data_IF_201966613405
#
_entry.id   IF_201966613405
#
_cell.length_a   1.000
_cell.length_b   1.000
_cell.length_c   1.000
_cell.angle_alpha   90.00
_cell.angle_beta   90.00
_cell.angle_gamma   90.00
#
_symmetry.space_group_name_H-M   'P 1'
#
loop_
_entity.id
_entity.type
_entity.pdbx_description
1 polymer ?
#
# COMPACT_ATOMS: atom_id res chain seq x y z
N UNK A 1 -1.77 2.31 -13.74
CA UNK A 1 -1.44 1.57 -12.97
C UNK A 1 -2.14 0.63 -12.96
N UNK A 2 -1.52 -0.99 -12.78
CA UNK A 2 -1.59 -1.90 -12.20
C UNK A 2 -2.35 -1.89 -10.83
N UNK A 3 -3.04 -2.45 -10.34
CA UNK A 3 -3.04 -2.33 -8.50
C UNK A 3 -4.84 -3.34 -8.03
N UNK A 4 -4.74 -3.55 -6.73
CA UNK A 4 -5.88 -4.34 -6.22
C UNK A 4 -6.08 -2.98 -5.23
N UNK A 5 -7.39 -2.93 -4.65
CA UNK A 5 -7.73 -2.48 -3.65
C UNK A 5 -9.78 -3.09 -3.70
N UNK A 6 -9.44 -2.98 -1.54
CA UNK A 6 -11.00 -3.29 -1.57
C UNK A 6 -11.65 -1.92 -0.30
N UNK A 7 -13.13 -2.06 -0.57
CA UNK A 7 -13.71 -1.19 -0.12
C UNK A 7 -13.29 -0.91 1.52
N UNK A 8 -13.25 0.23 1.99
CA UNK A 8 -13.06 0.42 3.54
C UNK A 8 -14.28 -0.23 4.43
N UNK A 9 -13.40 -0.90 5.09
CA UNK A 9 -14.03 -1.76 6.64
C UNK A 9 -14.44 -0.85 7.77
N UNK A 10 -15.52 -0.61 8.12
CA UNK A 10 -15.89 0.29 9.86
C UNK A 10 -15.53 -1.13 10.73
N UNK A 11 -14.44 -0.62 11.70
CA UNK A 11 -14.39 -1.17 12.67
C UNK A 11 -14.03 -0.33 14.38
N UNK A 12 -15.14 0.87 13.92
CA UNK A 12 -14.84 1.62 15.00
C UNK A 12 -15.76 0.99 16.16
N UNK A 13 -16.45 0.39 16.27
CA UNK A 13 -17.38 -0.64 17.12
C UNK A 13 -16.28 -1.66 17.77
N UNK A 14 -14.75 -1.80 17.47
CA UNK A 14 -14.42 -2.98 17.82
C UNK A 14 -13.04 -2.28 19.14
N UNK A 15 -12.35 -3.31 19.50
CA UNK A 15 -11.42 -2.96 20.67
C UNK A 15 -10.39 -2.68 20.24
N UNK A 16 -9.26 -2.05 20.46
CA UNK A 16 -8.11 -1.42 20.22
C UNK A 16 -7.16 -2.73 19.62
N UNK A 17 -6.94 -3.60 20.35
CA UNK A 17 -6.90 -5.18 20.03
C UNK A 17 -7.31 -5.67 18.64
N UNK A 18 -8.83 -6.13 18.61
CA UNK A 18 -9.79 -5.92 17.46
C UNK A 18 -9.45 -5.42 16.15
N UNK A 19 -9.24 -4.21 16.40
CA UNK A 19 -8.86 -3.07 15.44
C UNK A 19 -7.39 -3.37 14.43
N UNK A 20 -6.42 -4.02 15.25
CA UNK A 20 -5.29 -4.26 14.90
C UNK A 20 -5.59 -5.86 14.32
N UNK A 21 -6.46 -6.37 14.88
CA UNK A 21 -6.65 -8.10 14.06
C UNK A 21 -6.77 -7.83 12.90
N UNK A 22 -8.30 -6.99 12.83
CA UNK A 22 -8.99 -6.79 10.93
C UNK A 22 -7.51 -6.04 10.49
N UNK A 23 -6.98 -4.87 10.68
CA UNK A 23 -5.77 -4.42 10.38
C UNK A 23 -5.01 -5.49 9.54
N UNK A 24 -4.36 -6.28 10.21
CA UNK A 24 -3.78 -7.49 9.91
C UNK A 24 -4.09 -8.50 8.99
N UNK A 25 -5.20 -8.84 9.36
CA UNK A 25 -6.18 -9.85 8.07
C UNK A 25 -6.46 -9.10 7.02
N UNK A 26 -7.09 -7.39 7.15
CA UNK A 26 -7.31 -6.93 5.29
C UNK A 26 -6.21 -7.11 4.92
N UNK A 27 -4.75 -6.85 5.32
CA UNK A 27 -3.82 -6.89 4.45
C UNK A 27 -3.45 -7.81 3.89
N UNK A 28 -3.52 -9.54 4.66
CA UNK A 28 -3.54 -10.91 4.29
C UNK A 28 -4.75 -11.10 3.25
N UNK A 29 -6.02 -10.97 3.61
CA UNK A 29 -7.01 -11.11 2.46
C UNK A 29 -6.97 -10.27 1.19
N UNK A 30 -6.54 -8.93 0.92
CA UNK A 30 -5.99 -8.31 -0.05
C UNK A 30 -4.43 -8.84 -1.01
N UNK A 31 -4.06 -9.36 -0.06
CA UNK A 31 -2.61 -9.92 -0.79
C UNK A 31 -2.98 -11.41 -1.65
N UNK A 32 -3.83 -12.50 -0.82
CA UNK A 32 -4.62 -13.12 -1.42
C UNK A 32 -5.25 -13.00 -2.40
N UNK A 33 -6.19 -11.87 -2.18
CA UNK A 33 -7.10 -11.91 -3.84
C UNK A 33 -6.20 -11.17 -4.53
N UNK A 34 -5.26 -10.28 -4.36
CA UNK A 34 -4.51 -9.92 -5.38
C UNK A 34 -3.25 -10.39 -6.13
N UNK A 35 -2.94 -11.44 -5.32
CA UNK A 35 -1.85 -12.66 -6.25
C UNK A 35 -2.06 -13.08 -7.86
N UNK A 36 -1.70 -13.27 -8.22
CA UNK A 36 -1.73 -14.56 -9.63
C UNK A 36 -2.14 -15.64 -8.74
N UNK A 37 -2.30 -16.43 -9.61
CA UNK A 37 -2.13 -17.96 -9.94
C UNK A 37 -0.51 -18.60 -8.70
N UNK A 38 -0.85 -19.63 -7.85
CA UNK A 38 0.09 -20.13 -7.17
C UNK A 38 1.14 -20.89 -8.13
N UNK A 39 1.96 -20.79 -8.78
CA UNK A 39 2.88 -22.06 -9.91
C UNK A 39 3.16 -23.64 -8.87
N UNK A 40 3.36 -23.58 -8.08
CA UNK A 40 3.55 -24.73 -6.98
C UNK A 40 2.23 -25.48 -6.86
N UNK A 41 0.89 -24.81 -6.98
CA UNK A 41 -0.93 -25.27 -6.03
C UNK A 41 -1.30 -25.29 -7.65
N UNK A 42 -1.09 -26.83 -8.34
CA UNK A 42 -1.97 -27.00 -9.58
C UNK A 42 -3.72 -27.19 -10.11
N UNK A 43 -4.05 -26.63 -7.94
CA UNK A 43 -5.57 -26.62 -7.92
C UNK A 43 -5.78 -25.20 -7.29
N UNK A 44 -5.06 -24.06 -8.00
CA UNK A 44 -5.65 -22.79 -7.48
C UNK A 44 -6.51 -22.31 -8.36
N UNK A 45 -7.71 -21.77 -8.22
CA UNK A 45 -8.77 -21.50 -9.28
C UNK A 45 -8.20 -20.38 -9.93
N UNK A 46 -7.12 -19.39 -9.78
CA UNK A 46 -6.50 -18.69 -10.61
C UNK A 46 -5.86 -18.95 -11.92
N UNK A 47 -5.44 -20.47 -11.97
CA UNK A 47 -5.13 -20.79 -13.35
C UNK A 47 -5.79 -21.01 -14.13
N UNK A 48 -6.84 -20.56 -14.19
CA UNK A 48 -8.08 -20.74 -15.14
C UNK A 48 -8.25 -19.21 -15.50
N UNK A 49 -7.79 -18.23 -15.03
CA UNK A 49 -7.94 -17.02 -15.76
C UNK A 49 -6.56 -16.43 -16.55
N UNK A 50 -7.66 -16.03 -18.04
CA UNK A 50 -6.75 -15.86 -19.06
C UNK A 50 -6.14 -14.38 -18.48
N UNK A 51 -4.76 -14.09 -18.65
CA UNK A 51 -4.40 -13.06 -17.69
C UNK A 51 -3.93 -12.32 -19.24
N UNK A 52 -4.23 -13.09 -20.26
CA UNK A 52 -4.06 -11.91 -21.28
C UNK A 52 -5.07 -11.37 -21.92
N UNK A 53 -6.43 -11.77 -21.89
CA UNK A 53 -7.95 -11.83 -22.80
C UNK A 53 -8.96 -11.02 -21.54
N UNK A 54 -8.47 -11.35 -20.15
CA UNK A 54 -9.18 -10.66 -19.18
C UNK A 54 -9.21 -9.23 -19.28
N UNK A 55 -9.84 -8.55 -19.01
CA UNK A 55 -10.15 -7.24 -18.16
C UNK A 55 -10.47 -6.95 -17.00
N UNK A 56 -9.58 -7.12 -16.33
CA UNK A 56 -9.31 -6.22 -14.75
C UNK A 56 -10.31 -4.82 -14.87
N UNK A 57 -11.20 -4.64 -13.69
CA UNK A 57 -12.11 -3.60 -13.67
C UNK A 57 -10.70 -3.05 -12.79
N UNK A 58 -10.58 -1.16 -12.59
CA UNK A 58 -9.92 -0.57 -12.15
C UNK A 58 -9.79 -1.11 -11.09
N UNK A 59 -8.47 -1.09 -9.85
CA UNK A 59 -8.37 -1.98 -8.60
C UNK A 59 -8.51 -3.37 -8.14
N UNK A 60 -8.55 -4.30 -8.95
CA UNK A 60 -8.64 -5.49 -9.21
C UNK A 60 -7.95 -6.31 -9.91
N UNK A 61 -6.27 -5.60 -10.39
CA UNK A 61 -5.53 -6.19 -11.09
C UNK A 61 -5.18 -7.28 -10.29
N UNK A 62 -4.66 -8.43 -10.62
CA UNK A 62 -4.09 -9.43 -9.95
C UNK A 62 -2.15 -8.85 -10.25
N UNK A 63 -1.44 -9.07 -9.87
CA UNK A 63 -0.25 -8.60 -9.48
C UNK A 63 1.27 -9.86 -9.14
N UNK A 64 2.09 -10.06 -10.33
CA UNK A 64 3.15 -10.95 -10.10
C UNK A 64 3.83 -11.06 -8.69
N UNK A 65 4.12 -9.61 -8.05
CA UNK A 65 4.45 -9.94 -6.55
C UNK A 65 4.91 -7.74 -6.49
N UNK A 66 4.63 -8.29 -5.10
CA UNK A 66 5.08 -6.82 -4.35
C UNK A 66 4.30 -6.64 -2.93
N UNK A 67 3.91 -5.29 -2.38
CA UNK A 67 3.50 -5.73 -1.29
C UNK A 67 2.02 -5.34 -1.47
N UNK A 68 0.65 -6.20 -0.63
CA UNK A 68 0.13 -5.73 -0.07
C UNK A 68 -0.23 -4.97 1.52
N UNK A 69 -1.34 -3.72 1.60
CA UNK A 69 -0.80 -3.33 2.67
C UNK A 69 -2.54 -3.38 2.92
N UNK A 70 -2.66 -2.27 4.08
CA UNK A 70 -3.52 -2.14 5.18
C UNK A 70 -3.36 -0.70 6.03
N UNK A 71 -4.44 0.04 5.81
CA UNK A 71 -4.27 1.63 6.81
C UNK A 71 -5.32 1.51 7.91
N UNK A 72 -5.15 1.55 9.28
CA UNK A 72 -6.50 1.60 10.32
C UNK A 72 -6.45 3.32 10.56
N UNK A 73 -7.30 4.18 10.69
CA UNK A 73 -7.53 5.46 10.89
C UNK A 73 -8.77 5.65 10.96
N UNK A 74 -8.84 7.12 11.90
CA UNK A 74 -10.30 6.96 12.85
C UNK A 74 -10.96 5.80 13.00
N UNK A 75 -11.40 4.81 13.34
CA UNK A 75 -11.75 3.56 13.29
C UNK A 75 -12.26 2.58 11.99
N UNK A 76 -11.63 3.79 10.77
CA UNK A 76 -11.86 2.49 9.84
C UNK A 76 -10.60 1.70 8.90
N UNK A 77 -10.29 0.78 8.50
CA UNK A 77 -9.79 -0.34 7.78
C UNK A 77 -9.51 0.14 6.73
N UNK A 78 -8.74 0.56 5.42
CA UNK A 78 -8.98 0.21 4.03
C UNK A 78 -7.32 -0.50 3.71
N UNK A 79 -7.69 -0.82 2.76
CA UNK A 79 -7.06 -2.14 1.97
C UNK A 79 -6.47 -2.06 0.54
N UNK A 80 -5.17 -1.21 -0.20
CA UNK A 80 -4.19 -0.99 -0.92
C UNK A 80 -3.26 -1.88 -1.17
N UNK A 81 -2.86 -2.49 -2.43
CA UNK A 81 -1.65 -3.00 -2.91
C UNK A 81 -0.79 -2.15 -3.39
N UNK A 82 0.77 -2.14 -3.66
CA UNK A 82 1.20 -1.18 -4.33
C UNK A 82 0.85 -1.14 -5.80
N UNK A 83 0.99 -0.02 -6.51
CA UNK A 83 0.52 -0.12 -8.04
C UNK A 83 2.16 -0.43 -8.60
N UNK A 84 1.50 -0.98 -9.76
CA UNK A 84 2.55 -1.29 -10.52
C UNK A 84 2.37 -1.04 -12.41
N UNK A 85 3.32 -1.21 -12.85
CA UNK A 85 3.45 -0.71 -14.54
C UNK A 85 2.40 -1.31 -14.90
N UNK A 86 1.65 -0.20 -15.66
CA UNK A 86 -0.05 -0.90 -16.43
C UNK A 86 0.22 0.53 -17.77
N UNK A 87 -0.87 -0.03 -18.42
CA UNK A 87 -0.86 0.94 -19.62
C UNK A 87 -1.38 2.64 -19.42
N UNK A 88 -0.14 2.96 -19.91
CA UNK A 88 -0.85 4.62 -19.95
C UNK A 88 0.10 5.40 -18.69
N UNK A 89 -0.27 4.81 -17.42
CA UNK A 89 0.79 5.57 -16.59
C UNK A 89 2.14 5.06 -15.85
N UNK A 90 3.32 5.63 -15.59
CA UNK A 90 4.16 5.44 -15.16
C UNK A 90 4.37 5.62 -13.38
N UNK A 91 3.95 6.04 -12.71
CA UNK A 91 3.19 6.31 -11.59
C UNK A 91 1.99 6.08 -11.10
N UNK A 92 1.80 6.34 -9.78
CA UNK A 92 0.89 6.39 -9.07
C UNK A 92 0.19 7.81 -8.97
N UNK A 93 -1.26 8.15 -9.58
CA UNK A 93 -1.92 9.53 -8.86
C UNK A 93 -1.97 9.53 -7.59
N UNK A 94 -0.76 10.48 -6.82
CA UNK A 94 -1.09 10.32 -5.51
C UNK A 94 -1.75 11.78 -5.16
N UNK A 95 -1.93 11.74 -4.05
CA UNK A 95 -2.68 12.96 -3.27
C UNK A 95 -1.65 14.39 -3.49
N UNK A 96 -1.63 15.46 -3.60
CA UNK A 96 -0.84 16.40 -3.50
C UNK A 96 0.17 16.19 -2.68
N UNK A 97 0.26 16.24 -0.93
CA UNK A 97 1.26 16.68 -0.34
C UNK A 97 1.33 15.13 -0.07
N UNK A 98 0.86 14.12 -0.47
CA UNK A 98 1.77 13.06 -0.22
C UNK A 98 2.86 12.94 -1.38
N UNK A 99 2.71 13.01 -2.96
CA UNK A 99 3.49 13.41 -3.64
C UNK A 99 4.60 14.18 -3.02
N UNK A 100 4.33 15.76 -2.71
CA UNK A 100 5.21 16.35 -1.90
C UNK A 100 5.91 15.73 -0.92
N UNK A 101 5.64 14.38 0.03
CA UNK A 101 6.12 14.13 0.79
C UNK A 101 7.31 12.88 0.17
N UNK A 102 7.10 12.68 -1.04
CA UNK A 102 8.01 11.26 -1.52
C UNK A 102 8.79 12.19 -2.54
N UNK A 103 8.77 13.46 -3.05
CA UNK A 103 9.74 14.32 -3.82
C UNK A 103 10.98 14.79 -2.44
N UNK A 104 10.28 14.64 -1.71
CA UNK A 104 11.33 15.34 -0.17
C UNK A 104 11.95 14.10 -0.11
N UNK A 105 11.97 13.20 0.02
CA UNK A 105 12.30 11.71 0.32
C UNK A 105 13.29 11.44 -0.56
N UNK A 106 12.95 11.57 -1.64
CA UNK A 106 13.98 11.04 -2.93
C UNK A 106 15.06 12.14 -3.16
N UNK A 107 14.76 13.64 -2.83
CA UNK A 107 15.80 14.80 -2.60
C UNK A 107 16.56 13.97 -1.19
N UNK A 108 16.20 13.88 0.12
CA UNK A 108 17.12 13.58 0.70
C UNK A 108 17.71 12.23 0.73
N UNK A 109 17.34 11.23 0.24
CA UNK A 109 17.91 9.63 -0.21
C UNK A 109 18.84 10.49 -1.25
N UNK A 110 18.87 11.36 -2.41
CA UNK A 110 19.98 11.10 -2.82
C UNK A 110 21.38 12.30 -2.54
N UNK A 111 20.86 13.10 -1.82
CA UNK A 111 21.29 14.27 -0.98
C UNK A 111 22.57 13.32 -0.07
N UNK A 112 22.56 12.59 0.36
CA UNK A 112 23.01 11.14 0.96
C UNK A 112 23.96 10.03 0.06
N UNK A 113 23.75 10.80 -1.01
CA UNK A 113 24.73 9.44 -2.01
C UNK A 113 23.74 8.03 -2.70
N UNK A 114 22.35 7.95 -2.03
CA UNK A 114 21.51 6.93 -1.80
C UNK A 114 20.87 6.83 -3.40
N UNK A 115 19.92 5.64 -3.87
CA UNK A 115 18.64 5.77 -4.59
C UNK A 115 17.65 5.07 -3.47
N UNK A 116 16.47 5.96 -4.36
CA UNK A 116 15.78 5.78 -3.83
C UNK A 116 14.56 4.25 -3.72
N UNK A 117 15.24 3.49 -4.96
CA UNK A 117 14.64 2.16 -5.13
C UNK A 117 13.33 2.16 -6.06
N UNK A 118 13.46 1.48 -6.72
CA UNK A 118 12.55 1.02 -7.82
C UNK A 118 10.26 1.40 -7.53
N UNK A 119 10.59 0.90 -6.15
CA UNK A 119 9.18 1.29 -5.26
C UNK A 119 9.00 2.39 -4.69
N UNK A 120 9.96 3.31 -5.08
CA UNK A 120 9.55 4.97 -4.40
C UNK A 120 8.24 5.31 -4.93
N UNK A 121 7.41 5.53 -3.99
CA UNK A 121 5.95 6.39 -4.47
C UNK A 121 5.19 5.43 -4.87
N UNK A 122 5.39 3.91 -5.29
CA UNK A 122 4.55 2.82 -5.69
C UNK A 122 3.94 2.09 -4.24
N UNK A 123 4.54 2.22 -3.40
CA UNK A 123 4.25 0.85 -1.96
C UNK A 123 3.08 0.90 -1.73
N UNK A 124 2.37 -0.04 -1.18
CA UNK A 124 1.05 -0.01 -0.77
C UNK A 124 1.04 1.15 0.40
N UNK A 125 1.80 1.50 1.33
CA UNK A 125 1.85 2.46 2.08
C UNK A 125 1.40 3.90 1.57
N UNK A 126 2.08 4.04 -0.08
CA UNK A 126 1.92 4.97 -0.34
C UNK A 126 0.45 5.33 -1.30
N UNK A 127 -0.31 4.65 -1.16
CA UNK A 127 -1.51 4.11 -1.97
C UNK A 127 -2.20 4.32 -0.58
N UNK A 128 -2.82 3.78 0.02
CA UNK A 128 -3.09 4.06 1.25
C UNK A 128 -3.52 5.07 2.16
N UNK A 129 -2.07 5.97 2.19
CA UNK A 129 -2.14 7.91 2.79
C UNK A 129 -2.44 8.28 1.72
N UNK A 130 -2.16 7.72 0.45
CA UNK A 130 -2.77 8.76 -0.24
C UNK A 130 -4.08 8.59 -0.93
N UNK A 131 -4.97 7.84 -0.41
CA UNK A 131 -6.52 7.51 -1.14
C UNK A 131 -7.19 8.12 0.32
N UNK A 132 -7.24 7.29 1.48
CA UNK A 132 -7.13 8.31 3.06
C UNK A 132 -6.94 9.61 3.13
N UNK A 133 -6.16 10.57 2.58
CA UNK A 133 -5.97 12.11 2.17
C UNK A 133 -6.74 12.39 0.94
N UNK A 134 -7.03 11.80 0.05
CA UNK A 134 -8.24 12.08 -0.60
C UNK A 134 -9.22 12.03 -0.31
N UNK A 135 -9.90 11.29 0.69
CA UNK A 135 -11.27 10.71 1.17
C UNK A 135 -11.65 12.45 2.22
N UNK A 136 -10.57 12.52 3.03
CA UNK A 136 -10.42 13.95 3.51
C UNK A 136 -10.28 15.36 3.21
N UNK A 137 -9.58 15.29 2.08
CA UNK A 137 -9.44 16.47 1.08
C UNK A 137 -9.41 15.92 -0.34
N UNK A 138 -10.08 15.74 -0.74
CA UNK A 138 -10.32 15.34 -2.44
C UNK A 138 -10.18 16.31 -3.60
N UNK A 139 -9.68 17.94 -3.08
CA UNK A 139 -9.18 18.49 -3.82
C UNK A 139 -7.64 19.00 -3.78
N UNK A 140 -7.25 18.36 -2.77
CA UNK A 140 -5.57 18.90 -2.31
C UNK A 140 -5.30 19.88 -1.84
N UNK A 141 -6.56 20.70 -1.62
CA UNK A 141 -6.23 21.67 -0.86
C UNK A 141 -6.21 22.44 0.14
N UNK A 142 -6.69 21.81 1.29
CA UNK A 142 -6.76 21.39 2.46
C UNK A 142 -5.60 21.39 3.79
N UNK A 143 -5.10 20.01 3.01
CA UNK A 143 -3.98 19.00 3.33
C UNK A 143 -2.91 19.80 2.37
N UNK A 144 -2.13 20.37 2.03
CA UNK A 144 -1.09 20.78 1.38
C UNK A 144 0.21 20.73 1.73
N UNK A 145 0.80 20.60 3.37
CA UNK A 145 1.98 20.73 3.68
C UNK A 145 2.24 19.33 4.41
N UNK A 146 3.05 18.98 4.84
CA UNK A 146 3.55 18.10 5.87
C UNK A 146 2.90 17.91 7.15
N UNK A 147 2.89 18.80 7.99
CA UNK A 147 2.16 19.46 9.11
C UNK A 147 0.87 19.05 9.08
N UNK A 148 0.19 19.49 7.85
CA UNK A 148 -1.00 19.02 7.82
C UNK A 148 -1.68 17.68 7.77
N UNK A 149 -0.61 16.95 6.82
CA UNK A 149 -0.68 15.38 6.57
C UNK A 149 -0.26 14.86 8.19
N UNK A 150 0.50 14.97 8.74
CA UNK A 150 0.66 14.44 9.97
C UNK A 150 -0.41 14.81 11.24
N UNK A 151 -1.02 16.02 11.26
CA UNK A 151 -2.46 16.47 11.74
C UNK A 151 -3.20 15.42 11.29
N UNK A 152 -3.73 15.59 10.04
CA UNK A 152 -4.85 14.76 9.24
C UNK A 152 -4.61 12.88 9.64
N UNK A 153 -3.49 12.51 9.84
CA UNK A 153 -3.37 10.79 9.61
C UNK A 153 -3.10 10.59 11.19
N UNK A 154 -3.33 11.75 12.41
CA UNK A 154 -2.85 11.18 13.28
C UNK A 154 -3.35 10.26 14.10
N UNK A 155 -2.50 9.18 14.78
CA UNK A 155 -2.95 8.11 15.35
C UNK A 155 -3.22 6.65 14.25
N UNK A 156 -3.01 6.88 12.97
CA UNK A 156 -2.78 6.52 11.83
C UNK A 156 -2.02 4.98 12.00
N UNK A 157 -2.46 3.91 11.73
CA UNK A 157 -1.43 2.17 11.81
C UNK A 157 -1.09 1.85 10.19
N UNK A 158 -0.29 1.38 10.01
CA UNK A 158 -0.24 0.76 8.58
C UNK A 158 0.37 -1.01 8.82
N UNK A 159 -0.14 -1.85 8.03
CA UNK A 159 0.49 -2.77 7.85
C UNK A 159 0.64 -3.19 6.64
N UNK A 160 1.93 -4.40 6.14
CA UNK A 160 2.11 -4.75 4.80
C UNK A 160 2.12 -6.09 4.90
N UNK A 161 1.94 -6.78 3.85
CA UNK A 161 3.03 -8.14 3.87
C UNK A 161 3.04 -8.63 2.61
N UNK A 162 3.68 -9.67 1.86
CA UNK A 162 4.08 -9.88 1.20
C UNK A 162 3.18 -10.71 -0.06
N UNK A 163 3.37 -9.60 -1.38
CA UNK A 163 2.15 -10.49 -2.65
C UNK A 163 2.94 -11.46 -3.16
N UNK A 164 3.07 -12.91 -3.23
CA UNK A 164 3.58 -13.87 -4.22
C UNK A 164 5.14 -13.70 -3.36
N UNK A 165 6.09 -14.80 -4.03
CA UNK A 165 7.17 -14.84 -3.60
C UNK A 165 8.04 -14.05 -4.01
N UNK A 166 8.71 -13.34 -3.19
CA UNK A 166 10.30 -12.43 -3.17
C UNK A 166 11.47 -12.97 -3.21
N UNK A 167 12.12 -12.85 -4.16
CA UNK A 167 13.63 -13.29 -3.87
C UNK A 167 14.74 -12.51 -3.20
N UNK A 168 14.91 -11.20 -3.61
CA UNK A 168 15.42 -10.16 -3.56
C UNK A 168 14.95 -9.11 -2.94
N UNK A 169 15.20 -7.89 -2.50
CA UNK A 169 16.57 -8.35 -1.83
C UNK A 169 16.59 -9.05 -0.35
N UNK A 170 15.20 -9.31 0.08
CA UNK A 170 15.34 -10.48 1.46
C UNK A 170 14.19 -11.37 0.74
N UNK A 171 14.86 -12.81 1.11
CA UNK A 171 13.14 -13.56 0.61
C UNK A 171 12.19 -13.35 1.45
N UNK A 172 11.01 -13.38 1.19
CA UNK A 172 10.06 -12.92 1.56
C UNK A 172 8.89 -14.36 0.66
N UNK A 173 8.07 -15.01 1.33
CA UNK A 173 6.49 -15.83 1.26
C UNK A 173 5.81 -15.22 1.00
N UNK A 174 4.75 -15.13 0.26
CA UNK A 174 3.16 -14.56 0.48
C UNK A 174 2.73 -14.90 1.67
N UNK A 175 1.96 -13.62 1.57
CA UNK A 175 1.77 -13.77 3.26
C UNK A 175 2.59 -12.81 4.54
N UNK A 176 3.49 -13.27 4.24
CA UNK A 176 4.72 -13.04 5.25
C UNK A 176 4.85 -11.54 5.59
N UNK A 177 4.67 -10.80 6.53
CA UNK A 177 4.88 -9.54 6.81
C UNK A 177 6.10 -8.80 6.24
N UNK A 178 5.56 -8.07 5.29
CA UNK A 178 6.45 -7.09 4.91
C UNK A 178 7.53 -5.50 5.26
N UNK A 179 8.22 -5.26 6.29
CA UNK A 179 8.42 -3.89 6.76
C UNK A 179 8.71 -2.79 5.74
N UNK A 180 8.42 -1.77 6.06
CA UNK A 180 8.21 -0.58 4.80
C UNK A 180 9.82 -0.83 4.65
N UNK A 181 9.69 -0.36 3.15
CA UNK A 181 11.20 -0.03 2.29
C UNK A 181 11.66 1.64 3.00
N UNK A 182 12.82 1.60 2.62
CA UNK A 182 13.87 2.79 3.31
C UNK A 182 12.87 3.90 2.84
N UNK A 183 12.14 3.87 1.34
CA UNK A 183 11.83 5.23 0.83
C UNK A 183 10.17 5.38 1.82
N UNK A 184 9.62 4.72 2.11
CA UNK A 184 8.35 3.99 3.26
C UNK A 184 8.24 4.44 4.20
N UNK A 185 9.91 4.20 4.87
CA UNK A 185 9.42 4.14 5.90
C UNK A 185 10.28 6.15 6.77
N UNK A 186 10.60 6.34 5.78
CA UNK A 186 10.78 7.89 5.68
C UNK A 186 9.38 8.52 5.05
N UNK A 187 8.67 8.59 4.85
CA UNK A 187 7.52 8.95 4.00
C UNK A 187 6.46 8.58 5.51
N UNK A 188 6.64 7.68 6.21
CA UNK A 188 5.43 7.25 6.97
C UNK A 188 5.49 7.83 8.14
N UNK A 189 6.66 8.09 8.76
CA UNK A 189 7.83 9.01 9.71
C UNK A 189 7.17 10.86 9.54
N UNK A 190 7.45 11.10 8.16
CA UNK A 190 7.18 12.89 7.99
C UNK A 190 5.73 12.59 7.81
N UNK A 191 4.50 11.47 7.45
CA UNK A 191 3.32 11.62 7.67
C UNK A 191 2.72 11.41 8.88
N UNK A 192 3.54 11.11 9.94
CA UNK A 192 2.63 10.58 11.05
C UNK A 192 2.16 9.32 11.45
N UNK A 193 2.38 8.66 10.55
CA UNK A 193 1.97 7.46 9.82
C UNK A 193 2.42 6.27 11.02
N UNK A 194 2.06 5.12 11.60
CA UNK A 194 3.29 4.23 12.56
C UNK A 194 2.82 3.01 11.67
N UNK A 195 3.91 2.14 11.19
CA UNK A 195 4.16 0.91 10.92
C UNK A 195 3.52 -0.27 12.31
N UNK A 196 3.04 -0.76 12.11
CA UNK A 196 2.60 -1.89 13.18
C UNK A 196 3.62 -3.38 12.21
N UNK A 197 4.09 -3.72 13.15
CA UNK A 197 4.73 -4.98 12.66
C UNK A 197 3.84 -6.55 13.14
N UNK A 198 3.11 -6.57 13.78
CA UNK A 198 2.00 -7.67 14.36
C UNK A 198 2.65 -7.93 16.02
#
# INVERSE_FOLDING_TARGET
>A
MRHHRTDPLDVSHLTPEQQREALVQEARDLANKARKADPENPNDPKHKIDLAKTHFPPGTNLLDGSCSGSLLHDGVVTSHSSATKGAGQKTPDLHPAMKSIYDDVERQIKADGGFPGAGHGKCAEANLVSDRLRQLDPDGTGISSVDHVRDAMRGSQVYSVQIGEQIKPHPLGHGEYKPPCRSCAIAMDMAGVTAYAG
#
